data_IF_289755029034
#
_entry.id   IF_289755029034
#
_cell.length_a   1.000
_cell.length_b   1.000
_cell.length_c   1.000
_cell.angle_alpha   90.00
_cell.angle_beta   90.00
_cell.angle_gamma   90.00
#
_symmetry.space_group_name_H-M   'P 1'
#
loop_
_entity.id
_entity.type
_entity.pdbx_description
1 polymer ?
#
# COMPACT_ATOMS: atom_id res chain seq x y z
N UNK A 1 28.70 -28.82 -51.37
CA UNK A 1 28.01 -29.81 -50.24
C UNK A 1 26.47 -29.08 -50.13
N UNK A 2 25.74 -29.83 -50.67
CA UNK A 2 24.37 -29.25 -50.72
C UNK A 2 23.87 -29.60 -49.40
N UNK A 3 23.73 -28.67 -48.03
CA UNK A 3 22.98 -28.64 -47.00
C UNK A 3 21.41 -28.64 -46.89
N UNK A 4 21.34 -29.81 -46.57
CA UNK A 4 19.85 -30.33 -46.73
C UNK A 4 18.88 -29.84 -45.58
N UNK A 5 18.18 -29.13 -45.80
CA UNK A 5 16.95 -28.38 -45.57
C UNK A 5 17.09 -28.69 -43.75
N UNK A 6 16.46 -30.03 -43.61
CA UNK A 6 16.41 -30.77 -41.76
C UNK A 6 17.49 -29.97 -41.37
N UNK A 7 18.84 -30.24 -41.82
CA UNK A 7 20.27 -29.75 -40.97
C UNK A 7 20.22 -28.44 -40.82
N UNK A 8 19.42 -27.33 -41.84
CA UNK A 8 19.05 -25.76 -41.24
C UNK A 8 18.04 -25.78 -40.30
N UNK A 9 17.29 -26.56 -39.88
CA UNK A 9 16.19 -26.19 -38.80
C UNK A 9 16.98 -26.47 -37.60
N UNK A 10 17.74 -27.98 -37.28
CA UNK A 10 18.69 -27.98 -36.29
C UNK A 10 19.76 -27.37 -36.17
N UNK A 11 20.39 -26.23 -36.76
CA UNK A 11 21.21 -25.29 -36.56
C UNK A 11 21.06 -24.21 -36.22
N UNK A 12 19.55 -23.78 -36.70
CA UNK A 12 18.75 -22.61 -36.38
C UNK A 12 18.18 -22.83 -34.70
N UNK A 13 17.55 -23.90 -34.65
CA UNK A 13 17.25 -24.28 -33.26
C UNK A 13 18.51 -24.75 -32.09
N UNK A 14 19.55 -24.75 -32.44
CA UNK A 14 21.19 -24.92 -31.81
C UNK A 14 20.92 -22.96 -31.21
N UNK A 15 20.94 -22.17 -32.38
CA UNK A 15 21.66 -20.34 -32.03
C UNK A 15 20.48 -20.16 -31.06
N UNK A 16 19.18 -20.52 -30.93
CA UNK A 16 17.76 -19.81 -30.21
C UNK A 16 18.15 -20.05 -28.47
N UNK A 17 19.16 -21.44 -28.36
CA UNK A 17 19.09 -21.48 -26.81
C UNK A 17 20.20 -20.59 -26.17
N UNK A 18 21.10 -19.93 -26.50
CA UNK A 18 22.27 -19.38 -26.21
C UNK A 18 21.63 -17.15 -26.18
N UNK A 19 20.24 -16.87 -26.59
CA UNK A 19 20.52 -15.78 -26.27
C UNK A 19 18.83 -15.58 -25.18
N UNK A 20 18.73 -16.04 -24.57
CA UNK A 20 18.24 -16.09 -23.15
C UNK A 20 18.91 -14.88 -21.94
N UNK A 21 19.11 -14.29 -22.24
CA UNK A 21 19.26 -13.47 -21.49
C UNK A 21 18.36 -12.44 -20.88
N UNK A 22 18.27 -12.98 -19.23
CA UNK A 22 16.79 -12.68 -18.36
C UNK A 22 17.32 -11.23 -18.11
N UNK A 23 17.25 -10.34 -18.75
CA UNK A 23 16.95 -8.80 -18.24
C UNK A 23 16.31 -8.70 -16.80
N UNK A 24 16.86 -8.62 -15.74
CA UNK A 24 16.27 -8.69 -14.53
C UNK A 24 16.89 -6.79 -14.44
N UNK A 25 15.92 -6.28 -14.00
CA UNK A 25 15.98 -4.32 -14.23
C UNK A 25 16.12 -4.08 -12.93
N UNK A 26 17.37 -4.61 -12.88
CA UNK A 26 18.07 -4.52 -11.07
C UNK A 26 18.54 -2.99 -10.74
N UNK A 27 17.80 -2.11 -11.53
CA UNK A 27 18.23 -0.18 -11.33
C UNK A 27 17.20 -0.30 -9.93
N UNK A 28 16.83 -0.55 -9.31
CA UNK A 28 15.72 -0.35 -7.96
C UNK A 28 16.73 -0.59 -7.26
N UNK A 29 17.68 0.94 -6.66
CA UNK A 29 18.17 1.24 -5.46
C UNK A 29 17.65 0.36 -4.32
N UNK A 30 18.21 -0.23 -3.19
CA UNK A 30 17.53 -0.77 -1.95
C UNK A 30 16.89 0.62 -1.43
N UNK A 31 15.96 0.06 -0.97
CA UNK A 31 14.90 1.16 0.17
C UNK A 31 15.69 1.31 1.40
N UNK A 32 16.20 2.64 1.65
CA UNK A 32 16.38 2.52 3.15
C UNK A 32 15.83 2.14 4.60
N UNK A 33 16.44 1.90 5.38
CA UNK A 33 15.52 1.21 6.63
C UNK A 33 14.49 1.93 6.85
N UNK A 34 13.15 1.89 7.48
CA UNK A 34 12.25 2.91 8.12
C UNK A 34 12.74 3.27 9.03
N UNK A 35 12.87 4.75 9.14
CA UNK A 35 12.71 5.11 10.47
C UNK A 35 11.30 5.79 11.20
N UNK A 36 11.34 5.19 12.21
CA UNK A 36 10.13 5.14 13.39
C UNK A 36 10.46 6.33 14.19
N UNK A 37 9.81 7.94 14.52
CA UNK A 37 9.84 8.44 15.25
C UNK A 37 9.41 7.25 16.61
N UNK A 38 9.63 8.47 17.58
CA UNK A 38 9.75 7.91 19.27
C UNK A 38 8.26 7.65 19.69
N UNK A 39 7.46 8.25 19.09
CA UNK A 39 6.02 7.88 19.38
C UNK A 39 5.40 6.50 18.92
N UNK A 40 6.17 5.48 18.07
CA UNK A 40 5.31 4.73 17.99
C UNK A 40 6.08 3.75 18.99
N UNK A 41 6.49 4.16 19.93
CA UNK A 41 7.23 3.31 20.36
C UNK A 41 5.65 3.12 22.13
N UNK A 42 5.02 4.43 22.05
CA UNK A 42 3.98 4.42 22.73
C UNK A 42 3.02 3.08 23.18
N UNK A 43 2.38 2.38 24.16
CA UNK A 43 1.24 1.50 23.84
C UNK A 43 -0.06 2.11 23.13
N UNK A 44 -1.10 0.87 22.55
CA UNK A 44 -2.06 1.38 21.64
C UNK A 44 -3.29 2.58 22.40
N UNK A 45 -3.64 3.92 21.85
CA UNK A 45 -4.58 4.65 22.47
C UNK A 45 -5.76 3.85 21.99
N UNK A 46 -7.17 3.99 22.64
CA UNK A 46 -8.25 3.37 22.56
C UNK A 46 -8.74 3.61 21.39
N UNK A 47 -8.49 4.77 20.34
CA UNK A 47 -9.06 5.12 18.88
C UNK A 47 -8.64 4.14 18.00
N UNK A 48 -7.27 4.03 18.28
CA UNK A 48 -6.28 3.00 17.40
C UNK A 48 -6.34 1.69 17.86
N UNK A 49 -6.85 0.85 19.35
CA UNK A 49 -7.46 -0.40 19.28
C UNK A 49 -8.75 -0.33 18.39
N UNK A 50 -9.91 0.17 18.67
CA UNK A 50 -10.70 0.23 17.75
C UNK A 50 -10.68 0.17 16.26
N UNK A 51 -9.78 1.11 15.98
CA UNK A 51 -9.57 1.05 14.40
C UNK A 51 -9.16 -0.41 14.18
N UNK A 52 -8.34 -1.22 14.54
CA UNK A 52 -7.26 -2.22 14.69
C UNK A 52 -8.48 -3.34 14.69
N UNK A 53 -9.52 -3.26 15.57
CA UNK A 53 -10.48 -4.43 16.08
C UNK A 53 -11.06 -4.45 14.98
N UNK A 54 -11.98 -2.66 14.46
CA UNK A 54 -12.87 -3.17 12.98
C UNK A 54 -12.26 -3.88 11.60
N UNK A 55 -11.08 -3.53 11.62
CA UNK A 55 -10.50 -4.56 10.54
C UNK A 55 -9.62 -5.58 11.11
N UNK A 56 -9.37 -5.88 11.86
CA UNK A 56 -9.03 -7.38 11.88
C UNK A 56 -9.80 -8.54 13.01
N UNK A 57 -10.54 -7.61 13.82
CA UNK A 57 -11.60 -8.66 14.06
C UNK A 57 -11.02 -9.83 15.25
N UNK A 58 -11.60 -10.81 15.15
CA UNK A 58 -10.90 -11.89 15.75
C UNK A 58 -9.41 -12.29 15.79
N UNK A 59 -8.58 -11.93 14.47
CA UNK A 59 -7.83 -12.31 13.93
C UNK A 59 -6.61 -11.31 14.37
N UNK A 60 -7.04 -10.20 15.44
CA UNK A 60 -6.07 -8.74 15.91
C UNK A 60 -5.00 -9.38 16.38
N UNK A 61 -4.96 -10.31 17.54
CA UNK A 61 -4.10 -10.89 18.52
C UNK A 61 -2.92 -11.84 17.51
N UNK A 62 -3.11 -12.36 16.88
CA UNK A 62 -2.39 -13.20 15.73
C UNK A 62 -1.61 -12.48 14.90
N UNK A 63 -2.01 -11.49 14.16
CA UNK A 63 -1.83 -10.92 13.03
C UNK A 63 -0.94 -9.85 13.37
N UNK A 64 -1.48 -8.81 14.33
CA UNK A 64 -0.96 -7.56 14.58
C UNK A 64 -0.40 -7.94 16.41
N UNK A 65 -1.22 -7.76 17.49
CA UNK A 65 -0.68 -7.32 18.73
C UNK A 65 0.50 -8.35 18.93
N UNK A 66 0.61 -9.92 18.65
CA UNK A 66 1.68 -11.07 18.93
C UNK A 66 2.97 -10.38 18.07
N UNK A 67 2.66 -9.85 17.15
CA UNK A 67 3.89 -9.00 16.22
C UNK A 67 4.36 -8.12 16.11
N UNK A 68 5.53 -7.54 16.99
CA UNK A 68 6.11 -6.48 17.43
C UNK A 68 6.29 -5.09 16.27
N UNK A 69 7.14 -5.90 15.43
CA UNK A 69 7.45 -4.99 14.68
C UNK A 69 5.90 -4.72 13.23
N UNK A 70 5.20 -5.48 13.02
CA UNK A 70 4.11 -5.62 12.58
C UNK A 70 2.96 -4.35 13.42
N UNK A 71 2.77 -4.17 14.29
CA UNK A 71 2.49 -3.46 15.57
C UNK A 71 2.90 -2.53 15.30
N UNK A 72 4.45 -2.25 15.32
CA UNK A 72 5.29 -0.74 15.54
C UNK A 72 5.09 -0.23 13.61
N UNK A 73 5.20 -0.96 12.52
CA UNK A 73 4.42 -0.04 11.36
C UNK A 73 3.25 0.17 10.83
N UNK A 74 2.16 -0.48 11.84
CA UNK A 74 0.74 0.15 12.01
C UNK A 74 0.89 1.10 12.33
N UNK A 75 1.28 1.70 13.67
CA UNK A 75 1.13 2.71 14.81
C UNK A 75 2.13 3.92 13.57
N UNK A 76 3.17 3.72 12.72
CA UNK A 76 3.55 4.45 12.19
C UNK A 76 2.55 4.95 11.15
N UNK A 77 1.92 4.43 10.09
CA UNK A 77 0.50 4.46 9.67
C UNK A 77 -0.07 5.33 9.91
N UNK A 78 -1.08 4.64 11.24
CA UNK A 78 -1.88 5.62 11.81
C UNK A 78 -1.71 7.38 12.44
N UNK A 79 -0.43 7.08 13.31
CA UNK A 79 0.16 8.25 13.66
C UNK A 79 0.78 9.60 12.81
N UNK A 80 1.97 8.68 11.73
CA UNK A 80 3.08 10.00 11.25
C UNK A 80 2.47 10.00 9.72
N UNK A 81 1.92 9.17 9.56
CA UNK A 81 1.90 8.72 7.87
C UNK A 81 0.72 9.10 7.39
N UNK A 82 -0.55 8.87 7.82
CA UNK A 82 -1.88 8.99 7.33
C UNK A 82 -2.06 10.35 7.61
N UNK A 83 -2.23 11.28 6.90
CA UNK A 83 -2.90 13.10 7.03
C UNK A 83 -4.21 13.54 6.40
N UNK A 84 -4.89 14.01 6.83
CA UNK A 84 -6.02 14.71 6.02
C UNK A 84 -6.15 15.40 6.38
N UNK A 85 -5.91 16.45 4.34
CA UNK A 85 -5.95 17.71 4.43
C UNK A 85 -7.36 18.15 3.75
N UNK A 86 -7.52 19.40 3.97
CA UNK A 86 -8.81 20.09 3.64
C UNK A 86 -8.02 20.96 2.24
N UNK A 87 -8.87 21.49 1.17
CA UNK A 87 -8.62 22.13 0.19
C UNK A 87 -9.62 22.83 -0.30
N UNK A 88 -9.88 24.32 0.08
CA UNK A 88 -10.95 24.84 -0.06
C UNK A 88 -11.04 25.56 -1.48
N UNK A 89 -10.28 25.08 -1.74
CA UNK A 89 -10.20 25.90 -3.39
C UNK A 89 -10.37 24.90 -4.30
N UNK A 90 -10.98 25.08 -5.27
CA UNK A 90 -11.19 24.32 -6.40
C UNK A 90 -9.59 24.55 -6.88
N UNK A 91 -9.14 25.46 -7.55
CA UNK A 91 -7.79 25.18 -8.27
C UNK A 91 -6.84 24.31 -7.28
N UNK A 92 -7.09 24.49 -5.93
CA UNK A 92 -5.67 23.27 -5.34
C UNK A 92 -6.63 21.84 -5.29
N UNK A 93 -7.59 21.50 -5.93
CA UNK A 93 -8.03 20.40 -6.03
C UNK A 93 -6.96 18.98 -7.23
N UNK A 94 -5.79 18.60 -6.79
CA UNK A 94 -5.19 17.49 -7.62
C UNK A 94 -6.07 16.63 -8.15
N UNK A 95 -6.19 16.20 -9.80
CA UNK A 95 -6.67 15.06 -10.34
C UNK A 95 -5.75 13.97 -9.42
N UNK A 96 -6.35 12.93 -8.73
CA UNK A 96 -5.80 11.96 -7.76
C UNK A 96 -7.65 10.90 -7.92
N UNK A 97 -6.78 9.52 -7.74
CA UNK A 97 -7.75 8.45 -7.35
C UNK A 97 -8.66 8.70 -6.15
N UNK A 98 -9.83 8.51 -6.32
CA UNK A 98 -10.84 8.93 -5.37
C UNK A 98 -11.12 7.47 -4.33
N UNK A 99 -11.32 7.64 -3.38
CA UNK A 99 -11.22 7.20 -2.43
C UNK A 99 -12.42 5.83 -2.52
N UNK A 100 -13.34 5.98 -3.06
CA UNK A 100 -14.27 5.13 -3.64
C UNK A 100 -13.78 4.00 -4.49
N UNK A 101 -12.65 4.29 -5.25
CA UNK A 101 -11.76 3.45 -5.93
C UNK A 101 -10.98 2.93 -5.62
N UNK A 102 -10.60 3.14 -3.87
CA UNK A 102 -9.61 2.09 -3.66
C UNK A 102 -10.74 1.32 -2.68
N UNK A 103 -10.32 -0.63 -2.90
CA UNK A 103 -10.91 -1.33 -2.54
C UNK A 103 -10.41 -1.11 -0.72
N UNK A 104 -11.88 -2.01 0.09
CA UNK A 104 -11.67 -2.46 1.35
C UNK A 104 -10.66 -3.55 1.06
N UNK A 105 -10.01 -3.64 2.58
CA UNK A 105 -9.53 -4.46 2.88
C UNK A 105 -9.97 -5.21 4.00
N UNK A 106 -11.11 -6.44 3.04
CA UNK A 106 -12.01 -7.17 4.16
C UNK A 106 -11.50 -8.91 4.27
N UNK A 107 -10.16 -8.94 4.12
CA UNK A 107 -9.52 -9.81 4.22
C UNK A 107 -10.00 -10.74 5.54
N UNK A 108 -9.51 -9.95 6.59
CA UNK A 108 -10.49 -10.48 8.04
C UNK A 108 -11.92 -10.61 8.64
N UNK A 109 -12.49 -9.26 7.60
CA UNK A 109 -13.95 -9.23 8.31
C UNK A 109 -14.54 -8.83 6.99
N UNK A 110 -15.52 -10.09 6.53
CA UNK A 110 -15.69 -9.77 4.76
C UNK A 110 -16.68 -9.02 4.98
N UNK A 111 -17.32 -8.41 5.59
CA UNK A 111 -18.30 -7.58 5.89
C UNK A 111 -18.19 -6.28 6.41
N UNK A 112 -16.93 -5.91 6.36
CA UNK A 112 -16.19 -4.90 6.58
C UNK A 112 -17.45 -3.64 5.31
N UNK A 113 -17.49 -2.82 5.99
CA UNK A 113 -18.23 -1.98 5.25
C UNK A 113 -17.65 -0.37 5.01
N UNK A 114 -17.92 0.31 4.01
CA UNK A 114 -17.44 1.69 3.92
C UNK A 114 -17.86 2.60 5.18
N UNK A 115 -17.30 3.64 5.20
CA UNK A 115 -18.19 4.88 6.06
C UNK A 115 -19.13 5.43 5.12
N UNK A 116 -20.53 5.72 5.22
CA UNK A 116 -21.52 6.08 4.83
C UNK A 116 -21.33 7.81 4.51
N UNK A 117 -20.56 7.79 5.54
CA UNK A 117 -20.39 9.84 5.33
C UNK A 117 -18.62 9.60 5.83
N UNK A 118 -18.05 10.35 5.50
CA UNK A 118 -16.63 10.57 5.48
C UNK A 118 -16.47 11.91 6.83
N UNK A 119 -16.01 11.19 7.93
CA UNK A 119 -15.45 12.16 8.90
C UNK A 119 -14.06 12.15 9.19
N UNK A 120 -13.54 13.22 9.12
CA UNK A 120 -11.85 13.52 9.00
C UNK A 120 -11.33 12.61 11.14
N UNK A 121 -12.43 12.78 11.66
CA UNK A 121 -12.16 12.50 13.40
C UNK A 121 -12.31 10.92 13.61
N UNK A 122 -13.22 10.20 12.65
CA UNK A 122 -13.28 8.67 13.29
C UNK A 122 -12.97 8.01 11.78
N UNK A 123 -12.42 8.54 10.88
CA UNK A 123 -11.92 8.04 9.58
C UNK A 123 -10.77 6.40 9.90
N UNK A 124 -10.64 5.25 9.69
CA UNK A 124 -9.98 4.41 10.06
C UNK A 124 -9.30 3.95 8.68
N UNK A 125 -8.26 4.40 8.28
CA UNK A 125 -7.36 4.43 7.55
C UNK A 125 -7.36 3.01 6.39
N UNK A 126 -7.11 1.71 7.77
CA UNK A 126 -6.73 0.76 8.10
C UNK A 126 -7.68 -0.07 6.79
N UNK A 127 -8.92 0.57 6.78
CA UNK A 127 -10.21 -0.25 5.91
C UNK A 127 -9.92 -0.41 4.52
N UNK A 128 -8.87 0.48 4.22
CA UNK A 128 -8.53 0.62 2.87
C UNK A 128 -7.38 0.23 2.39
N UNK A 129 -7.52 -0.73 0.88
CA UNK A 129 -5.78 -1.02 0.31
C UNK A 129 -5.15 -0.03 -0.27
N UNK A 130 -4.74 0.71 0.66
CA UNK A 130 -3.94 2.16 0.54
C UNK A 130 -2.36 1.50 0.10
N UNK A 131 -2.01 1.68 -0.75
CA UNK A 131 -0.05 1.11 -0.94
C UNK A 131 0.62 2.29 0.49
N UNK A 132 0.20 1.85 0.98
CA UNK A 132 1.60 2.01 2.36
C UNK A 132 2.62 1.38 2.31
N UNK A 133 2.62 0.97 1.91
CA UNK A 133 4.54 0.39 0.88
C UNK A 133 4.91 1.27 0.12
N UNK A 134 4.74 1.57 -0.72
CA UNK A 134 4.53 2.15 -2.24
C UNK A 134 6.12 3.47 -1.60
N UNK A 135 7.06 3.41 -2.73
CA UNK A 135 8.44 4.06 -2.58
C UNK A 135 7.93 5.89 -2.64
N UNK A 136 6.52 6.58 -2.68
CA UNK A 136 6.37 7.41 -3.14
C UNK A 136 5.31 8.02 -1.71
N UNK A 137 4.94 9.18 -1.93
CA UNK A 137 3.74 9.60 -0.71
C UNK A 137 2.14 9.41 -2.32
N UNK A 138 1.17 8.98 -1.29
CA UNK A 138 0.03 8.97 -2.28
C UNK A 138 -1.16 9.94 -2.12
N UNK A 139 -1.49 10.42 -2.68
CA UNK A 139 -2.80 10.94 -2.22
C UNK A 139 -4.26 10.76 -3.11
N UNK A 140 -5.15 10.52 -2.11
CA UNK A 140 -6.99 10.33 -2.36
C UNK A 140 -7.54 11.57 -2.06
N UNK A 141 -8.74 11.83 -2.88
CA UNK A 141 -9.03 12.32 -2.83
C UNK A 141 -10.54 11.43 -2.14
N UNK A 142 -11.11 12.44 -0.93
CA UNK A 142 -12.34 12.28 -1.03
C UNK A 142 -13.82 12.17 -1.62
N UNK A 143 -14.62 11.53 -1.82
CA UNK A 143 -15.50 11.68 -2.97
C UNK A 143 -16.64 12.80 -2.65
N UNK A 144 -17.18 13.69 -3.32
CA UNK A 144 -17.93 14.63 -3.15
C UNK A 144 -17.81 15.41 -1.83
N UNK A 145 -16.10 15.58 -1.60
CA UNK A 145 -15.91 16.22 -0.63
C UNK A 145 -14.43 17.37 -0.86
N UNK A 146 -13.78 18.40 -0.26
CA UNK A 146 -12.65 19.19 -0.14
C UNK A 146 -11.69 18.40 0.46
N UNK A 147 -11.78 16.82 0.99
CA UNK A 147 -11.00 16.26 1.71
C UNK A 147 -9.99 15.72 0.94
N UNK A 148 -8.90 15.14 1.46
CA UNK A 148 -7.59 14.14 0.86
C UNK A 148 -7.50 13.64 2.16
N UNK A 149 -6.81 12.21 1.44
CA UNK A 149 -5.72 11.43 2.46
C UNK A 149 -4.31 11.32 2.06
N UNK A 150 -3.51 11.97 2.13
CA UNK A 150 -2.09 11.95 2.06
C UNK A 150 -1.60 10.40 2.49
N UNK A 151 -0.87 10.28 2.31
CA UNK A 151 -0.07 8.72 2.79
C UNK A 151 1.03 9.04 2.69
N UNK A 152 1.99 9.67 3.78
CA UNK A 152 3.57 9.95 3.32
C UNK A 152 4.00 8.45 3.18
N UNK A 153 5.40 8.83 2.24
CA UNK A 153 6.57 7.61 2.08
C UNK A 153 7.16 6.64 3.71
N UNK A 154 7.50 6.09 3.54
CA UNK A 154 7.96 5.20 4.54
C UNK A 154 9.17 5.81 5.27
N UNK A 155 10.04 5.86 4.00
CA UNK A 155 11.46 6.30 3.74
C UNK A 155 11.67 8.13 3.04
#
# INVERSE_FOLDING_TARGET
MKLKFPHLVVLVLYLFTFTLNAQSNDQRQPLPLANYDQNVNAPLTSSERLKLEEVYGNKLQSYVLSQPERLKAIKNILRNRVQILEFANSKDQKQCTLLSEVSLFDYYVNDLQRDQQFNKHTFNPLKYNFDFYSRGSHLYRVDNTSYYILIKSQH
#
